data_IF_795168202826
#
_entry.id   IF_795168202826
#
_cell.length_a   1.000
_cell.length_b   1.000
_cell.length_c   1.000
_cell.angle_alpha   90.00
_cell.angle_beta   90.00
_cell.angle_gamma   90.00
#
_symmetry.space_group_name_H-M   'P 1'
#
loop_
_entity.id
_entity.type
_entity.pdbx_description
1 polymer ?
#
# COMPACT_ATOMS: atom_id res chain seq x y z
N UNK A 1 -14.65 -32.21 4.88
CA UNK A 1 -16.13 -32.51 4.81
C UNK A 1 -16.19 -33.69 3.98
N UNK A 2 -16.77 -34.81 3.87
CA UNK A 2 -16.41 -36.08 3.56
C UNK A 2 -18.16 -36.89 2.99
N UNK A 3 -18.77 -36.60 2.18
CA UNK A 3 -20.25 -36.94 1.85
C UNK A 3 -20.46 -38.58 2.26
N UNK A 4 -20.59 -39.46 3.26
CA UNK A 4 -20.96 -40.52 2.70
C UNK A 4 -22.40 -40.90 2.12
N UNK A 5 -21.96 -41.44 0.99
CA UNK A 5 -23.41 -42.11 0.59
C UNK A 5 -23.71 -43.68 0.88
N UNK A 6 -24.87 -43.80 1.93
CA UNK A 6 -25.44 -45.01 1.95
C UNK A 6 -25.99 -45.54 1.37
N UNK A 7 -25.60 -47.10 0.85
CA UNK A 7 -26.10 -47.76 0.04
C UNK A 7 -27.80 -48.24 0.94
N UNK A 8 -28.93 -48.33 -0.23
CA UNK A 8 -29.80 -48.14 0.14
C UNK A 8 -30.35 -50.09 -0.30
N UNK A 9 -30.40 -50.92 0.25
CA UNK A 9 -30.79 -52.55 0.27
C UNK A 9 -31.78 -52.53 -0.64
N UNK A 10 -32.80 -52.92 -1.35
CA UNK A 10 -34.01 -52.48 -1.56
C UNK A 10 -34.37 -54.60 -1.82
N UNK A 11 -34.72 -54.99 -0.77
CA UNK A 11 -35.43 -56.53 -0.53
C UNK A 11 -36.32 -56.49 -1.67
N UNK A 12 -36.07 -57.69 -2.40
CA UNK A 12 -36.80 -57.92 -3.78
C UNK A 12 -38.51 -58.40 -3.22
N UNK A 13 -39.13 -57.39 -4.45
CA UNK A 13 -40.72 -58.02 -4.91
C UNK A 13 -40.21 -57.86 -6.03
N UNK A 14 -41.10 -58.48 -7.15
CA UNK A 14 -40.84 -58.84 -8.77
C UNK A 14 -41.82 -57.26 -8.94
N UNK A 15 -41.27 -56.38 -9.04
CA UNK A 15 -42.13 -55.39 -9.50
C UNK A 15 -42.02 -55.71 -11.42
N UNK A 16 -42.99 -55.77 -11.24
CA UNK A 16 -43.44 -56.45 -13.23
C UNK A 16 -43.56 -55.41 -13.79
N UNK A 17 -42.44 -53.86 -14.11
CA UNK A 17 -42.66 -53.40 -14.69
C UNK A 17 -43.26 -53.20 -15.99
N UNK A 18 -44.46 -53.27 -16.25
CA UNK A 18 -44.89 -53.19 -17.17
C UNK A 18 -44.43 -51.74 -18.04
N UNK A 19 -43.44 -52.05 -18.90
CA UNK A 19 -42.55 -50.45 -19.83
C UNK A 19 -44.08 -50.50 -20.16
N UNK A 20 -44.76 -49.47 -20.12
CA UNK A 20 -45.99 -48.33 -20.41
C UNK A 20 -45.39 -48.04 -21.68
N UNK A 21 -45.43 -48.51 -22.77
CA UNK A 21 -45.36 -47.82 -23.92
C UNK A 21 -45.89 -46.35 -23.91
N UNK A 22 -45.02 -45.48 -23.46
CA UNK A 22 -45.16 -43.88 -23.43
C UNK A 22 -45.15 -43.52 -24.76
N UNK A 23 -46.27 -43.50 -25.64
CA UNK A 23 -46.68 -43.01 -26.43
C UNK A 23 -45.99 -41.62 -26.20
N UNK A 24 -44.71 -41.56 -26.81
CA UNK A 24 -44.04 -39.97 -26.84
C UNK A 24 -44.59 -39.18 -27.77
N UNK A 25 -45.56 -38.12 -27.45
CA UNK A 25 -46.73 -37.30 -27.72
C UNK A 25 -45.61 -36.35 -28.38
N UNK A 26 -46.00 -35.83 -29.56
CA UNK A 26 -44.78 -34.53 -30.00
C UNK A 26 -45.04 -33.29 -28.87
N UNK A 27 -44.50 -32.46 -28.31
CA UNK A 27 -44.44 -31.33 -27.84
C UNK A 27 -45.12 -30.65 -28.50
N UNK A 28 -46.27 -29.81 -27.68
CA UNK A 28 -46.70 -28.69 -28.58
C UNK A 28 -45.86 -28.00 -29.12
N UNK A 29 -45.78 -27.03 -29.79
CA UNK A 29 -45.34 -25.80 -30.09
C UNK A 29 -44.61 -24.40 -29.30
N UNK A 30 -43.94 -24.39 -28.75
CA UNK A 30 -43.67 -23.15 -27.27
C UNK A 30 -43.43 -23.26 -25.90
N UNK A 31 -43.92 -24.87 -25.54
CA UNK A 31 -43.92 -25.05 -24.20
C UNK A 31 -42.56 -25.44 -23.57
N UNK A 32 -41.58 -25.48 -24.69
CA UNK A 32 -40.29 -25.65 -24.25
C UNK A 32 -39.37 -24.34 -23.87
N UNK A 33 -40.21 -23.42 -25.14
CA UNK A 33 -39.41 -22.35 -24.48
C UNK A 33 -39.80 -21.40 -23.48
N UNK A 34 -41.14 -21.89 -23.10
CA UNK A 34 -42.22 -21.35 -21.89
C UNK A 34 -41.30 -21.77 -20.89
N UNK A 35 -40.70 -22.95 -20.86
CA UNK A 35 -40.69 -23.51 -19.45
C UNK A 35 -38.60 -23.03 -19.52
N UNK A 36 -37.71 -23.16 -20.42
CA UNK A 36 -37.05 -22.39 -20.53
C UNK A 36 -37.05 -21.31 -20.25
N UNK A 37 -37.64 -20.19 -20.68
CA UNK A 37 -37.85 -19.00 -20.23
C UNK A 37 -37.71 -18.79 -18.38
N UNK A 38 -39.17 -19.36 -17.67
CA UNK A 38 -39.28 -19.45 -16.64
C UNK A 38 -37.55 -19.75 -15.59
N UNK A 39 -37.17 -21.27 -16.34
CA UNK A 39 -36.17 -21.50 -15.87
C UNK A 39 -34.62 -20.56 -15.91
N UNK A 40 -34.69 -19.59 -16.82
CA UNK A 40 -33.88 -18.78 -16.99
C UNK A 40 -34.00 -17.76 -15.80
N UNK A 41 -35.24 -17.29 -15.84
CA UNK A 41 -35.91 -16.20 -14.48
C UNK A 41 -35.02 -16.57 -13.45
N UNK A 42 -35.54 -17.47 -13.22
CA UNK A 42 -35.51 -18.76 -11.80
C UNK A 42 -33.76 -18.25 -11.67
N UNK A 43 -32.97 -18.53 -12.72
CA UNK A 43 -31.59 -18.34 -12.52
C UNK A 43 -30.95 -17.30 -12.15
N UNK A 44 -31.61 -16.25 -12.94
CA UNK A 44 -30.67 -14.84 -13.21
C UNK A 44 -30.97 -14.40 -11.46
N UNK A 45 -32.23 -14.60 -11.11
CA UNK A 45 -32.90 -14.28 -10.11
C UNK A 45 -31.28 -14.69 -8.67
N UNK A 46 -31.12 -15.56 -8.66
CA UNK A 46 -29.92 -16.50 -8.10
C UNK A 46 -28.75 -15.78 -7.96
N UNK A 47 -28.41 -15.51 -9.12
CA UNK A 47 -26.94 -15.27 -9.75
C UNK A 47 -26.83 -13.77 -9.28
N UNK A 48 -27.71 -12.99 -8.91
CA UNK A 48 -28.03 -11.81 -8.80
C UNK A 48 -27.95 -11.34 -7.08
N UNK A 49 -28.59 -12.52 -6.57
CA UNK A 49 -28.27 -12.40 -4.93
C UNK A 49 -27.39 -12.96 -4.34
N UNK A 50 -26.31 -13.99 -5.11
CA UNK A 50 -25.20 -14.28 -4.72
C UNK A 50 -24.10 -13.39 -4.96
N UNK A 51 -24.03 -12.41 -5.82
CA UNK A 51 -22.74 -11.65 -6.53
C UNK A 51 -23.19 -9.97 -5.50
N UNK A 52 -24.45 -9.96 -4.53
CA UNK A 52 -24.52 -8.80 -4.22
C UNK A 52 -23.60 -8.06 -3.04
N UNK A 53 -23.25 -8.85 -1.74
CA UNK A 53 -22.66 -8.25 -1.44
C UNK A 53 -21.36 -7.95 -1.02
N UNK A 54 -20.65 -8.05 -2.14
CA UNK A 54 -18.91 -8.26 -2.24
C UNK A 54 -18.69 -6.80 -2.94
N UNK A 55 -19.44 -6.58 -3.61
CA UNK A 55 -19.31 -5.29 -4.28
C UNK A 55 -19.05 -3.65 -3.84
N UNK A 56 -20.47 -3.64 -3.00
CA UNK A 56 -20.47 -2.85 -2.40
C UNK A 56 -18.85 -2.44 -1.44
N UNK A 57 -19.01 -3.66 -0.50
CA UNK A 57 -18.03 -3.49 0.14
C UNK A 57 -16.44 -3.12 -0.19
N UNK A 58 -16.08 -3.72 -1.56
CA UNK A 58 -14.89 -3.20 -2.19
C UNK A 58 -14.96 -1.91 -2.29
N UNK A 59 -15.83 -1.31 -2.79
CA UNK A 59 -16.55 0.09 -3.55
C UNK A 59 -15.69 1.00 -2.23
N UNK A 60 -16.59 0.68 -1.14
CA UNK A 60 -16.25 1.61 0.00
C UNK A 60 -15.14 1.41 0.69
N UNK A 61 -14.46 0.18 0.67
CA UNK A 61 -13.40 0.09 0.97
C UNK A 61 -11.80 0.68 0.37
N UNK A 62 -12.21 1.05 -1.45
CA UNK A 62 -11.41 1.80 -1.99
C UNK A 62 -11.35 3.35 -2.37
N UNK A 63 -12.89 3.66 -1.94
CA UNK A 63 -13.37 4.97 -1.26
C UNK A 63 -12.68 5.04 -0.06
N UNK A 64 -12.96 4.65 0.78
CA UNK A 64 -12.11 4.98 2.01
C UNK A 64 -10.53 4.96 2.32
N UNK A 65 -10.05 4.30 1.49
CA UNK A 65 -8.38 4.28 0.92
C UNK A 65 -7.67 5.57 -0.20
N UNK A 66 -8.96 6.04 -0.94
CA UNK A 66 -8.69 7.25 -1.53
C UNK A 66 -8.60 8.35 -0.51
N UNK A 67 -9.95 8.61 -0.02
CA UNK A 67 -10.45 9.40 0.96
C UNK A 67 -9.94 9.44 2.42
N UNK A 68 -8.64 8.48 2.61
CA UNK A 68 -7.59 8.29 3.69
C UNK A 68 -6.94 9.72 4.17
N UNK A 69 -7.03 10.91 4.09
CA UNK A 69 -6.51 11.56 3.95
C UNK A 69 -4.94 11.28 4.33
N UNK A 70 -4.05 12.07 3.49
CA UNK A 70 -2.70 11.48 4.09
C UNK A 70 -2.24 12.59 4.94
N UNK A 71 -3.01 12.57 6.29
CA UNK A 71 -2.73 13.28 7.54
C UNK A 71 -2.05 12.90 8.39
N UNK A 72 -1.26 11.74 8.07
CA UNK A 72 0.20 11.82 8.49
C UNK A 72 1.35 11.88 7.95
N UNK A 73 0.78 13.57 7.63
CA UNK A 73 1.93 14.49 7.23
C UNK A 73 2.69 15.14 8.67
N UNK A 74 3.38 14.10 9.22
CA UNK A 74 4.36 14.43 10.70
C UNK A 74 4.63 16.49 10.46
N UNK A 75 3.81 16.55 11.67
CA UNK A 75 4.12 18.26 11.92
C UNK A 75 5.50 18.64 11.70
N UNK A 76 5.46 19.64 10.40
CA UNK A 76 6.70 20.08 9.75
C UNK A 76 6.94 21.44 10.71
N UNK A 77 8.00 21.09 11.46
CA UNK A 77 8.75 21.61 12.22
C UNK A 77 9.36 23.02 11.26
N UNK A 78 9.31 24.58 11.91
CA UNK A 78 9.87 25.84 11.62
C UNK A 78 10.79 25.94 11.86
N UNK A 79 12.46 25.80 11.36
CA UNK A 79 13.21 26.03 12.42
C UNK A 79 13.94 27.34 11.35
N UNK A 80 14.88 28.21 11.45
CA UNK A 80 15.32 28.89 10.85
C UNK A 80 14.89 29.44 9.35
N UNK A 81 13.55 29.49 9.36
CA UNK A 81 12.52 29.59 8.46
C UNK A 81 12.59 28.97 7.48
N UNK A 82 12.71 27.63 7.37
CA UNK A 82 13.23 26.23 6.80
C UNK A 82 12.14 25.45 7.44
N UNK A 83 11.43 24.22 6.80
CA UNK A 83 10.61 23.02 6.92
C UNK A 83 11.54 21.84 7.11
N UNK A 84 11.27 20.72 7.78
CA UNK A 84 12.04 19.65 7.35
C UNK A 84 11.74 18.23 5.69
N UNK A 85 10.90 18.83 5.57
CA UNK A 85 10.68 18.66 4.38
C UNK A 85 10.89 19.80 3.11
N UNK A 86 11.29 20.63 3.24
CA UNK A 86 12.16 21.57 2.91
C UNK A 86 13.60 21.33 2.65
N UNK A 87 14.19 21.04 3.94
CA UNK A 87 15.43 20.63 3.82
C UNK A 87 15.66 19.05 2.89
N UNK A 88 15.19 18.50 3.03
CA UNK A 88 14.74 17.46 2.43
C UNK A 88 14.91 17.68 1.06
N UNK A 89 14.51 18.32 0.20
CA UNK A 89 14.22 18.72 -1.19
C UNK A 89 15.85 19.00 -1.54
N UNK A 90 16.20 20.25 -0.65
CA UNK A 90 17.96 21.11 -0.83
C UNK A 90 18.79 19.89 -0.42
N UNK A 91 18.93 18.90 0.39
CA UNK A 91 19.39 18.12 -0.26
C UNK A 91 20.59 17.42 -1.08
N UNK A 92 20.46 17.13 -2.00
CA UNK A 92 20.74 17.12 -3.39
C UNK A 92 21.71 18.51 -3.59
N UNK A 93 21.25 19.33 -3.79
CA UNK A 93 21.35 20.77 -3.86
C UNK A 93 23.00 21.04 -3.02
N UNK A 94 22.78 20.59 -1.67
CA UNK A 94 23.77 20.70 -0.47
C UNK A 94 24.67 19.97 -0.70
N UNK A 95 24.53 18.71 -0.77
CA UNK A 95 25.70 17.42 -1.67
C UNK A 95 26.52 18.23 -2.46
N UNK A 96 26.02 18.82 -3.57
CA UNK A 96 26.46 19.07 -4.96
C UNK A 96 27.03 20.69 -4.25
N UNK A 97 27.41 20.91 -3.52
CA UNK A 97 27.64 22.65 -3.28
C UNK A 97 26.84 23.24 -4.06
N UNK A 98 25.75 23.82 -5.23
CA UNK A 98 25.00 24.46 -5.03
C UNK A 98 24.16 25.40 -4.72
N UNK A 99 23.85 24.87 -3.44
CA UNK A 99 23.24 25.87 -2.52
C UNK A 99 23.82 27.18 -2.28
N UNK A 100 23.24 28.14 -2.36
CA UNK A 100 23.30 29.41 -1.89
C UNK A 100 23.80 29.58 -0.43
N UNK A 101 24.90 30.38 -0.02
CA UNK A 101 25.52 30.16 0.83
C UNK A 101 24.63 30.49 2.66
N UNK A 102 23.50 31.37 2.02
CA UNK A 102 22.64 31.93 3.25
C UNK A 102 21.63 30.67 3.49
N UNK A 103 21.10 29.75 2.48
CA UNK A 103 19.89 28.43 2.43
C UNK A 103 21.27 27.30 2.97
N UNK A 104 22.61 27.25 2.89
CA UNK A 104 23.26 26.21 3.50
C UNK A 104 23.02 26.83 4.98
N UNK A 105 23.21 27.64 5.58
CA UNK A 105 23.34 27.90 7.15
C UNK A 105 22.22 27.73 7.25
N UNK A 106 20.69 27.84 6.55
CA UNK A 106 19.89 27.72 7.30
C UNK A 106 19.51 26.39 7.57
N UNK A 107 19.76 25.59 6.44
CA UNK A 107 20.12 23.91 6.78
C UNK A 107 20.65 23.37 7.57
N UNK A 108 21.74 24.07 8.02
CA UNK A 108 22.45 23.55 9.31
C UNK A 108 21.93 23.95 9.91
N UNK A 109 21.52 25.57 10.65
CA UNK A 109 21.16 25.61 11.74
C UNK A 109 19.31 24.84 12.09
N UNK A 110 18.66 24.48 10.87
CA UNK A 110 17.66 23.64 10.83
C UNK A 110 17.86 22.71 11.30
N UNK A 111 18.90 21.65 11.07
CA UNK A 111 19.22 20.31 11.87
C UNK A 111 19.95 20.41 13.15
N UNK A 112 20.40 20.95 13.18
CA UNK A 112 21.35 21.17 14.57
C UNK A 112 19.93 21.03 15.49
N UNK A 113 18.78 22.36 15.17
CA UNK A 113 17.64 22.52 16.08
C UNK A 113 16.46 21.65 16.34
N UNK A 114 16.45 20.75 15.09
CA UNK A 114 15.07 20.24 14.80
C UNK A 114 15.24 19.02 15.65
N UNK A 115 14.89 18.70 16.59
CA UNK A 115 14.33 16.90 17.27
C UNK A 115 14.02 16.36 16.14
N UNK A 116 13.38 16.45 15.33
CA UNK A 116 12.87 15.62 14.67
C UNK A 116 13.68 14.96 13.26
N UNK A 117 14.48 15.74 12.53
CA UNK A 117 15.79 15.52 11.95
C UNK A 117 16.73 14.60 12.54
N UNK A 118 17.20 14.91 13.94
CA UNK A 118 17.58 13.94 15.04
C UNK A 118 17.16 12.71 15.03
N UNK A 119 15.78 12.58 14.95
CA UNK A 119 15.63 11.36 15.62
C UNK A 119 14.76 10.47 14.02
N UNK A 120 14.31 10.93 12.86
CA UNK A 120 14.14 10.93 11.64
C UNK A 120 14.87 9.37 11.24
N UNK A 121 14.47 8.18 10.92
CA UNK A 121 15.29 7.06 10.07
C UNK A 121 15.22 7.58 8.57
N UNK A 122 14.59 8.03 8.03
CA UNK A 122 14.52 8.70 6.74
C UNK A 122 15.76 10.02 6.61
N UNK A 123 16.13 10.44 7.46
CA UNK A 123 16.39 11.92 6.89
C UNK A 123 18.07 11.64 7.48
N UNK A 124 18.35 10.70 8.27
CA UNK A 124 19.43 10.27 8.56
C UNK A 124 20.47 10.01 7.89
N UNK A 125 20.54 9.18 6.77
CA UNK A 125 21.21 8.52 5.70
C UNK A 125 21.46 9.75 4.76
N UNK A 126 20.52 10.52 4.45
CA UNK A 126 20.81 11.81 3.84
C UNK A 126 21.57 12.94 4.47
N UNK A 127 21.29 13.19 5.79
CA UNK A 127 22.43 13.81 6.30
C UNK A 127 23.65 13.35 6.58
N UNK A 128 23.84 12.14 6.41
CA UNK A 128 25.23 11.67 6.76
C UNK A 128 25.90 11.89 5.51
N UNK A 129 25.17 11.51 4.44
CA UNK A 129 25.81 12.53 2.99
C UNK A 129 25.82 13.42 2.61
N UNK A 130 25.61 14.16 3.68
CA UNK A 130 25.89 15.68 3.40
C UNK A 130 26.76 15.81 5.01
N UNK A 131 27.42 15.28 5.48
CA UNK A 131 28.17 15.44 6.46
C UNK A 131 27.80 15.85 8.03
N UNK A 132 26.52 15.87 7.86
CA UNK A 132 25.87 16.57 8.79
C UNK A 132 25.71 16.27 10.82
N UNK A 133 25.82 14.47 10.28
CA UNK A 133 25.39 13.51 10.99
C UNK A 133 26.81 13.74 12.19
N UNK A 134 27.89 13.72 11.70
CA UNK A 134 29.11 13.39 12.58
C UNK A 134 28.78 14.18 13.90
N UNK A 135 28.73 13.07 15.11
CA UNK A 135 28.73 13.73 16.27
C UNK A 135 29.47 14.88 17.14
N UNK A 136 30.94 14.76 16.17
CA UNK A 136 31.75 15.44 17.36
C UNK A 136 32.72 16.79 16.26
N UNK A 137 32.06 16.82 14.79
CA UNK A 137 33.50 17.62 14.13
C UNK A 137 32.77 19.43 14.24
N UNK A 138 31.88 19.61 14.68
CA UNK A 138 31.70 21.30 14.73
C UNK A 138 31.92 22.19 15.82
N UNK A 139 32.12 21.36 16.54
CA UNK A 139 32.74 22.58 17.92
C UNK A 139 34.69 23.01 17.94
N UNK A 140 34.97 23.48 16.32
CA UNK A 140 36.20 23.46 16.66
C UNK A 140 36.28 24.26 14.47
N UNK A 141 35.12 25.13 13.92
CA UNK A 141 35.05 25.63 12.63
C UNK A 141 34.32 26.87 13.35
N UNK A 142 34.76 27.94 13.69
CA UNK A 142 34.25 29.47 13.95
C UNK A 142 34.58 29.94 12.69
N UNK A 143 34.24 30.55 12.17
CA UNK A 143 34.20 31.25 11.01
C UNK A 143 35.60 32.52 11.26
N UNK A 144 36.81 32.14 11.67
CA UNK A 144 37.64 32.98 11.79
C UNK A 144 38.94 32.08 12.04
N UNK A 145 38.68 31.11 12.35
CA UNK A 145 40.35 30.28 11.99
C UNK A 145 40.50 29.95 11.04
N UNK A 146 41.44 30.88 10.39
CA UNK A 146 42.44 30.41 9.14
C UNK A 146 42.92 28.86 9.57
N UNK A 147 42.24 27.91 8.79
CA UNK A 147 42.92 26.53 8.94
C UNK A 147 44.31 26.75 8.75
N UNK A 148 44.71 26.88 9.59
CA UNK A 148 46.63 25.92 9.25
C UNK A 148 46.16 24.33 9.28
N UNK A 149 45.65 23.94 8.34
CA UNK A 149 45.51 22.57 8.11
C UNK A 149 47.43 22.15 8.29
N UNK A 150 47.71 21.83 9.76
CA UNK A 150 49.07 21.05 9.57
C UNK A 150 48.74 19.73 9.73
N UNK A 151 49.32 19.43 8.40
CA UNK A 151 49.97 18.58 8.19
C UNK A 151 50.01 16.96 8.89
N UNK A 152 49.10 16.11 8.92
CA UNK A 152 49.17 15.07 9.92
C UNK A 152 50.03 14.14 8.82
N UNK A 153 51.40 14.46 8.53
CA UNK A 153 51.97 13.87 8.05
C UNK A 153 52.12 12.19 8.55
N UNK A 154 52.26 11.13 7.33
CA UNK A 154 53.07 10.40 7.27
C UNK A 154 53.85 9.72 8.43
N UNK A 155 52.77 8.37 9.01
CA UNK A 155 53.11 7.59 9.82
C UNK A 155 52.91 6.11 9.44
N UNK A 156 52.73 5.39 8.65
CA UNK A 156 53.19 4.07 8.92
C UNK A 156 54.19 3.20 7.76
N UNK A 157 55.32 3.57 8.20
CA UNK A 157 55.97 1.91 7.63
C UNK A 157 55.66 0.62 8.17
#
# INVERSE_FOLDING_TARGET
MTARISAIEIEGTPVMTTIVHEDWVKCPQGEFSRLAWRLRGKHRRRLLVRVSPVLPIAAIACAAWLLWPASHKMPDYNYAGITCSRVMQLAGEYAADTLSPDLRTQVREHVVRCPHCKQCPRCRPLLEEMGLTHRLRWRLAAPGDEVVVALLDLRDD
#
